data_IF_961388790718
#
_entry.id   IF_961388790718
#
_cell.length_a   1.000
_cell.length_b   1.000
_cell.length_c   1.000
_cell.angle_alpha   90.00
_cell.angle_beta   90.00
_cell.angle_gamma   90.00
#
_symmetry.space_group_name_H-M   'P 1'
#
loop_
_entity.id
_entity.type
_entity.pdbx_description
1 polymer ?
#
# COMPACT_ATOMS: atom_id res chain seq x y z
N UNK A 1 -9.99 17.08 36.37
CA UNK A 1 -9.85 17.04 35.13
C UNK A 1 -10.47 17.29 34.22
N UNK A 2 -10.29 18.65 33.18
CA UNK A 2 -11.40 19.18 32.87
C UNK A 2 -11.23 18.48 31.35
N UNK A 3 -12.64 17.70 30.74
CA UNK A 3 -12.61 16.93 30.01
C UNK A 3 -12.93 18.27 28.46
N UNK A 4 -12.08 17.80 27.47
CA UNK A 4 -11.67 18.71 26.55
C UNK A 4 -13.11 18.33 25.55
N UNK A 5 -13.70 19.20 25.06
CA UNK A 5 -15.19 18.76 24.49
C UNK A 5 -14.82 17.82 23.30
N UNK A 6 -15.24 16.54 23.17
CA UNK A 6 -14.92 15.58 22.23
C UNK A 6 -15.44 16.44 20.56
N UNK A 7 -14.37 17.08 19.84
CA UNK A 7 -14.63 17.45 18.92
C UNK A 7 -14.81 16.42 17.68
N UNK A 8 -15.77 16.28 17.77
CA UNK A 8 -16.65 15.16 16.13
C UNK A 8 -16.08 15.11 15.24
N UNK A 9 -15.14 14.40 14.84
CA UNK A 9 -14.41 14.66 13.23
C UNK A 9 -15.53 14.48 12.24
N UNK A 10 -15.97 16.26 12.12
CA UNK A 10 -17.51 15.84 11.47
C UNK A 10 -16.96 16.50 10.17
N UNK A 11 -16.39 16.75 9.68
CA UNK A 11 -15.56 17.13 8.07
C UNK A 11 -15.84 15.74 7.45
N UNK A 12 -14.62 14.66 8.09
CA UNK A 12 -14.52 13.20 8.41
C UNK A 12 -15.99 12.13 7.81
N UNK A 13 -16.57 12.46 8.45
CA UNK A 13 -18.25 11.53 8.35
C UNK A 13 -18.75 12.24 7.48
N UNK A 14 -18.75 13.62 7.38
CA UNK A 14 -19.72 14.16 5.84
C UNK A 14 -19.06 13.68 4.98
N UNK A 15 -17.59 13.48 4.61
CA UNK A 15 -17.16 13.31 3.23
C UNK A 15 -17.06 11.71 3.07
N UNK A 16 -16.72 10.89 4.32
CA UNK A 16 -17.71 9.88 4.06
C UNK A 16 -19.20 9.41 3.83
N UNK A 17 -19.82 10.10 4.24
CA UNK A 17 -21.31 9.41 3.76
C UNK A 17 -21.59 9.91 2.36
N UNK A 18 -21.13 11.30 1.82
CA UNK A 18 -21.18 11.95 0.54
C UNK A 18 -19.98 10.93 -0.36
N UNK A 19 -18.89 10.21 0.66
CA UNK A 19 -18.18 8.73 -0.64
C UNK A 19 -19.45 7.71 -0.86
N UNK A 20 -20.24 7.38 0.33
CA UNK A 20 -21.03 6.19 0.81
C UNK A 20 -22.62 6.21 -0.61
N UNK A 21 -22.73 7.93 -0.39
CA UNK A 21 -24.16 7.89 -1.31
C UNK A 21 -23.46 7.78 -3.18
N UNK A 22 -22.37 8.35 -3.04
CA UNK A 22 -21.85 8.23 -4.71
C UNK A 22 -22.08 7.07 -5.02
N UNK A 23 -21.05 6.07 -4.09
CA UNK A 23 -21.08 4.81 -4.67
C UNK A 23 -22.42 3.94 -4.14
N UNK A 24 -23.13 4.39 -3.75
CA UNK A 24 -24.30 3.96 -3.24
C UNK A 24 -24.72 3.72 -4.98
N UNK A 25 -25.18 5.14 -5.04
CA UNK A 25 -25.88 6.00 -6.53
C UNK A 25 -25.19 4.90 -7.49
N UNK A 26 -23.82 5.27 -7.58
CA UNK A 26 -23.10 4.58 -8.90
C UNK A 26 -23.06 2.88 -9.20
N UNK A 27 -22.52 2.51 -7.82
CA UNK A 27 -23.10 0.67 -8.49
C UNK A 27 -24.49 0.26 -8.53
N UNK A 28 -25.50 1.03 -8.08
CA UNK A 28 -27.10 0.74 -8.62
C UNK A 28 -26.91 0.78 -10.12
N UNK A 29 -26.45 1.80 -10.80
CA UNK A 29 -26.59 2.59 -11.82
C UNK A 29 -25.84 1.87 -13.10
N UNK A 30 -24.80 0.69 -11.89
CA UNK A 30 -23.70 -0.16 -13.12
C UNK A 30 -24.39 -1.45 -13.41
N UNK A 31 -24.69 -2.22 -11.99
CA UNK A 31 -25.67 -2.95 -12.01
C UNK A 31 -27.09 -2.94 -12.80
N UNK A 32 -27.51 -1.79 -13.08
CA UNK A 32 -28.47 -1.97 -13.79
C UNK A 32 -28.51 -1.61 -15.28
N UNK A 33 -27.87 -1.19 -16.05
CA UNK A 33 -27.08 -1.05 -17.17
C UNK A 33 -26.33 -2.38 -17.33
N UNK A 34 -25.80 -3.65 -16.73
CA UNK A 34 -24.63 -4.45 -16.94
C UNK A 34 -25.73 -6.14 -16.97
N UNK A 35 -26.29 -6.15 -15.75
CA UNK A 35 -26.28 -7.07 -15.44
C UNK A 35 -28.24 -7.13 -16.32
N UNK A 36 -28.02 -8.27 -17.25
CA UNK A 36 -29.15 -8.91 -18.08
C UNK A 36 -30.71 -9.68 -17.32
N UNK A 37 -30.18 -9.30 -16.05
CA UNK A 37 -30.87 -10.06 -14.99
C UNK A 37 -32.65 -8.93 -14.45
N UNK A 38 -33.52 -8.93 -14.83
CA UNK A 38 -34.62 -8.13 -14.12
C UNK A 38 -34.24 -7.71 -12.76
N UNK A 39 -33.99 -6.53 -12.56
CA UNK A 39 -33.77 -5.97 -11.09
C UNK A 39 -35.43 -6.13 -10.26
N UNK A 40 -35.39 -6.99 -9.45
CA UNK A 40 -36.55 -7.03 -8.64
C UNK A 40 -35.98 -6.13 -7.85
N UNK A 41 -36.85 -5.07 -7.65
CA UNK A 41 -36.62 -4.30 -6.87
C UNK A 41 -37.39 -4.40 -5.15
N UNK A 42 -36.58 -5.40 -4.54
CA UNK A 42 -37.26 -6.30 -3.64
C UNK A 42 -35.51 -5.34 -2.97
N UNK A 43 -35.86 -5.23 -1.25
CA UNK A 43 -35.31 -5.48 -0.21
C UNK A 43 -34.09 -5.92 0.08
N UNK A 44 -34.20 -7.63 -0.26
CA UNK A 44 -33.47 -8.75 -0.10
C UNK A 44 -32.27 -8.28 -2.07
N UNK A 45 -32.91 -8.56 -2.98
CA UNK A 45 -32.34 -8.06 -4.32
C UNK A 45 -31.31 -6.83 -4.09
N UNK A 46 -31.75 -5.49 -3.32
CA UNK A 46 -31.16 -4.66 -3.32
C UNK A 46 -29.56 -4.94 -2.24
N UNK A 47 -30.01 -5.65 -0.97
CA UNK A 47 -28.85 -6.21 -0.59
C UNK A 47 -27.85 -6.98 -0.92
N UNK A 48 -28.48 -7.67 -1.50
CA UNK A 48 -27.86 -9.28 -2.20
C UNK A 48 -26.95 -8.47 -3.47
N UNK A 49 -26.96 -7.23 -3.95
CA UNK A 49 -26.78 -6.61 -5.15
C UNK A 49 -25.07 -5.79 -4.09
N UNK A 50 -25.63 -5.28 -2.94
CA UNK A 50 -25.20 -3.89 -2.81
C UNK A 50 -24.02 -4.48 -1.57
N UNK A 51 -24.26 -5.53 -1.00
CA UNK A 51 -23.77 -6.43 -0.19
C UNK A 51 -21.84 -6.53 -0.12
N UNK A 52 -21.18 -6.40 -1.80
CA UNK A 52 -19.85 -6.40 -1.73
C UNK A 52 -19.34 -5.04 -1.43
N UNK A 53 -20.01 -3.99 -1.49
CA UNK A 53 -19.70 -3.01 -1.32
C UNK A 53 -20.03 -2.06 0.02
N UNK A 54 -21.05 -2.83 0.70
CA UNK A 54 -21.73 -2.35 1.51
C UNK A 54 -20.80 -2.37 2.85
N UNK A 55 -20.29 -3.62 3.22
CA UNK A 55 -19.61 -3.96 4.14
C UNK A 55 -18.17 -2.74 4.40
N UNK A 56 -17.50 -2.82 3.30
CA UNK A 56 -15.89 -2.10 3.78
C UNK A 56 -16.53 -0.78 3.79
N UNK A 57 -17.63 0.01 3.43
CA UNK A 57 -18.01 1.30 3.51
C UNK A 57 -18.61 1.42 5.24
N UNK A 58 -19.38 0.43 5.77
CA UNK A 58 -19.36 0.62 6.71
C UNK A 58 -18.10 0.11 8.29
N UNK A 59 -17.42 -0.54 7.65
CA UNK A 59 -16.37 -0.48 8.35
C UNK A 59 -15.05 0.89 8.40
N UNK A 60 -15.63 1.66 7.27
CA UNK A 60 -14.83 2.92 6.94
C UNK A 60 -15.37 4.43 7.85
N UNK A 61 -17.00 3.69 7.40
CA UNK A 61 -17.64 4.49 9.19
C UNK A 61 -17.21 4.41 10.78
N UNK A 62 -17.45 3.09 10.49
CA UNK A 62 -16.75 2.42 11.99
C UNK A 62 -15.56 2.90 12.28
N UNK A 63 -14.44 3.04 11.40
CA UNK A 63 -12.93 3.40 11.75
C UNK A 63 -12.76 5.19 12.16
N UNK A 64 -13.72 5.78 11.49
CA UNK A 64 -14.05 7.11 11.83
C UNK A 64 -14.71 7.29 13.28
N UNK A 65 -15.72 6.17 13.74
CA UNK A 65 -16.19 7.25 15.00
C UNK A 65 -15.60 6.69 15.45
N UNK A 66 -14.98 5.59 15.31
CA UNK A 66 -13.87 4.87 16.64
C UNK A 66 -12.71 6.10 16.54
N UNK A 67 -12.22 6.54 15.89
CA UNK A 67 -10.94 7.55 15.50
C UNK A 67 -11.73 8.96 16.26
N UNK A 68 -12.91 9.34 16.12
CA UNK A 68 -13.68 10.28 16.51
C UNK A 68 -13.31 10.24 18.34
N UNK A 69 -13.32 8.89 18.53
CA UNK A 69 -13.78 8.61 20.11
C UNK A 69 -12.03 8.40 20.90
N UNK A 70 -11.02 8.45 19.98
CA UNK A 70 -9.49 7.90 20.34
C UNK A 70 -8.57 9.05 20.04
N UNK A 71 -8.60 9.37 18.87
CA UNK A 71 -8.06 10.57 18.44
C UNK A 71 -8.67 11.56 17.46
N UNK A 72 -8.95 12.36 18.40
CA UNK A 72 -9.73 13.35 17.25
C UNK A 72 -8.97 14.14 16.87
N UNK A 73 -7.78 14.23 16.85
CA UNK A 73 -6.90 15.52 16.50
C UNK A 73 -6.48 14.77 15.06
N UNK A 74 -6.89 13.90 14.84
CA UNK A 74 -6.05 12.87 13.42
C UNK A 74 -6.24 13.74 12.13
N UNK A 75 -5.88 13.21 11.03
CA UNK A 75 -6.12 14.09 9.94
C UNK A 75 -7.40 13.47 9.19
N UNK A 76 -8.18 14.23 8.95
CA UNK A 76 -9.67 13.83 8.61
C UNK A 76 -9.94 13.79 7.09
N UNK A 77 -8.80 13.76 6.37
CA UNK A 77 -8.70 13.69 4.86
C UNK A 77 -8.64 12.56 4.34
N UNK A 78 -7.58 11.78 5.40
CA UNK A 78 -6.68 10.78 4.53
C UNK A 78 -7.74 9.67 4.64
N UNK A 79 -8.42 9.12 5.19
CA UNK A 79 -9.44 7.86 5.59
C UNK A 79 -10.82 8.14 4.42
N UNK A 80 -11.46 9.39 4.17
CA UNK A 80 -12.14 9.84 3.05
C UNK A 80 -11.72 9.38 1.76
N UNK A 81 -10.51 9.90 1.52
CA UNK A 81 -9.76 9.57 0.35
C UNK A 81 -9.48 8.15 -0.11
N UNK A 82 -8.77 7.05 1.04
CA UNK A 82 -8.84 6.08 0.81
C UNK A 82 -9.95 5.38 0.32
N UNK A 83 -11.07 5.47 1.21
CA UNK A 83 -12.50 5.44 1.24
C UNK A 83 -13.05 5.58 -0.50
N UNK A 84 -12.52 6.72 -0.90
CA UNK A 84 -13.62 6.78 -2.02
C UNK A 84 -12.15 6.57 -3.33
N UNK A 85 -11.20 5.86 -2.95
CA UNK A 85 -10.26 5.46 -4.26
C UNK A 85 -10.77 4.07 -4.31
N UNK A 86 -10.77 3.42 -2.90
CA UNK A 86 -11.08 1.77 -2.73
C UNK A 86 -13.07 1.76 -3.49
N UNK A 87 -13.55 2.35 -3.23
CA UNK A 87 -14.84 2.25 -3.74
C UNK A 87 -14.71 2.73 -5.01
N UNK A 88 -14.19 3.66 -5.70
CA UNK A 88 -13.57 3.62 -7.77
C UNK A 88 -13.45 2.53 -7.83
N UNK A 89 -12.69 1.79 -7.68
CA UNK A 89 -11.83 0.82 -7.75
C UNK A 89 -13.07 -0.56 -7.63
N UNK A 90 -13.38 -0.62 -6.40
CA UNK A 90 -14.65 -1.69 -6.40
C UNK A 90 -15.43 -1.63 -7.56
N UNK A 91 -16.01 -0.03 -7.61
CA UNK A 91 -17.50 0.23 -9.04
C UNK A 91 -16.46 -0.09 -10.42
N UNK A 92 -15.25 0.00 -10.26
CA UNK A 92 -14.54 -0.41 -11.77
C UNK A 92 -14.77 -1.89 -12.29
N UNK A 93 -14.51 -2.65 -11.17
CA UNK A 93 -14.17 -3.90 -10.93
C UNK A 93 -15.76 -4.87 -11.28
N UNK A 94 -16.56 -4.28 -11.09
CA UNK A 94 -18.06 -4.63 -10.55
C UNK A 94 -18.32 -4.21 -12.30
N UNK A 95 -18.09 -2.81 -13.04
CA UNK A 95 -18.61 -2.75 -14.12
C UNK A 95 -17.81 -3.71 -15.51
N UNK A 96 -16.44 -4.16 -14.92
CA UNK A 96 -15.39 -4.73 -16.18
C UNK A 96 -15.63 -6.10 -15.82
N UNK A 97 -16.19 -6.62 -14.82
CA UNK A 97 -16.50 -7.88 -14.59
C UNK A 97 -17.23 -8.95 -15.82
N UNK A 98 -18.68 -8.22 -16.42
CA UNK A 98 -19.10 -9.04 -17.15
C UNK A 98 -18.46 -9.09 -18.72
N UNK A 99 -17.74 -8.15 -18.67
CA UNK A 99 -17.13 -8.27 -20.17
C UNK A 99 -15.62 -8.94 -19.81
N UNK A 100 -14.93 -9.03 -19.24
CA UNK A 100 -13.98 -10.05 -18.24
C UNK A 100 -14.40 -11.77 -18.28
N UNK A 101 -15.54 -12.12 -17.81
CA UNK A 101 -16.25 -13.07 -17.76
C UNK A 101 -16.71 -14.11 -19.23
N UNK A 102 -16.98 -12.98 -20.24
CA UNK A 102 -17.51 -13.29 -21.62
C UNK A 102 -15.89 -13.53 -21.94
N UNK A 103 -14.82 -13.40 -21.47
CA UNK A 103 -13.39 -13.64 -22.34
C UNK A 103 -12.75 -15.14 -21.64
N UNK A 104 -13.16 -15.53 -20.43
CA UNK A 104 -12.58 -16.46 -19.74
C UNK A 104 -13.42 -16.36 -18.29
N UNK A 105 -14.53 -17.06 -18.48
CA UNK A 105 -15.60 -17.03 -17.07
C UNK A 105 -14.75 -18.08 -16.33
N UNK A 106 -13.73 -18.70 -16.27
CA UNK A 106 -13.08 -19.36 -15.08
C UNK A 106 -12.51 -18.82 -14.08
N UNK A 107 -11.53 -17.30 -14.63
CA UNK A 107 -10.90 -16.88 -14.25
C UNK A 107 -11.52 -15.68 -13.40
N UNK A 108 -12.49 -14.70 -14.23
CA UNK A 108 -13.09 -13.96 -14.13
C UNK A 108 -14.89 -13.57 -13.30
N UNK A 109 -15.44 -14.88 -13.35
CA UNK A 109 -16.31 -14.71 -12.96
C UNK A 109 -16.56 -14.76 -11.09
N UNK A 110 -17.17 -13.74 -10.55
CA UNK A 110 -17.08 -13.07 -9.52
C UNK A 110 -15.95 -12.42 -9.08
N UNK A 111 -15.29 -12.10 -9.65
CA UNK A 111 -14.50 -11.29 -9.31
C UNK A 111 -14.38 -9.40 -8.77
N UNK A 112 -15.78 -9.74 -8.82
CA UNK A 112 -15.93 -7.95 -7.98
C UNK A 112 -16.54 -8.38 -6.80
N UNK A 113 -17.06 -9.47 -6.38
CA UNK A 113 -16.93 -10.40 -4.95
C UNK A 113 -15.72 -10.13 -4.27
N UNK A 114 -14.44 -10.99 -4.96
CA UNK A 114 -13.16 -11.27 -4.46
C UNK A 114 -12.59 -9.97 -4.11
N UNK A 115 -12.66 -8.82 -5.31
CA UNK A 115 -12.24 -7.58 -5.07
C UNK A 115 -12.71 -6.83 -3.38
N UNK A 116 -14.02 -6.88 -3.58
CA UNK A 116 -14.85 -6.65 -2.14
C UNK A 116 -14.18 -7.42 -0.98
N UNK A 117 -13.68 -8.61 -1.06
CA UNK A 117 -13.47 -9.04 0.25
C UNK A 117 -11.97 -8.72 0.60
N UNK A 118 -10.62 -8.64 -0.07
CA UNK A 118 -9.80 -7.89 -0.39
C UNK A 118 -10.10 -6.39 0.21
N UNK A 119 -10.94 -5.73 -0.38
CA UNK A 119 -10.87 -4.38 0.22
C UNK A 119 -11.30 -4.79 1.83
N UNK A 120 -12.02 -5.21 2.29
CA UNK A 120 -12.49 -5.82 3.27
C UNK A 120 -11.19 -6.30 4.62
N UNK A 121 -11.16 -7.03 3.65
CA UNK A 121 -10.09 -7.62 4.67
C UNK A 121 -8.55 -6.32 4.47
N UNK A 122 -8.53 -5.68 3.86
CA UNK A 122 -7.79 -4.51 3.85
C UNK A 122 -8.06 -3.85 5.27
N UNK A 123 -9.45 -3.42 5.13
CA UNK A 123 -10.13 -2.22 6.16
C UNK A 123 -10.13 -3.23 7.10
N UNK A 124 -9.99 -4.37 7.58
CA UNK A 124 -9.81 -4.76 8.80
C UNK A 124 -8.69 -4.65 9.60
N UNK A 125 -7.39 -5.29 8.69
CA UNK A 125 -6.07 -5.18 8.82
C UNK A 125 -5.66 -4.00 9.22
N UNK A 126 -6.08 -2.43 8.06
CA UNK A 126 -5.73 -0.90 8.99
C UNK A 126 -6.71 -1.13 9.89
N UNK A 127 -7.66 -1.54 10.58
CA UNK A 127 -8.38 -1.21 11.89
C UNK A 127 -7.87 -2.04 12.87
N UNK A 128 -7.03 -3.20 12.83
CA UNK A 128 -6.07 -3.53 13.36
C UNK A 128 -4.66 -2.89 13.78
N UNK A 129 -4.21 -2.49 12.81
CA UNK A 129 -3.37 -1.31 12.86
C UNK A 129 -3.34 0.27 13.56
N UNK A 130 -4.46 0.42 13.50
CA UNK A 130 -5.19 1.95 13.95
C UNK A 130 -5.58 1.73 15.33
N UNK A 131 -5.94 0.17 15.87
CA UNK A 131 -6.88 0.39 17.28
C UNK A 131 -6.22 -0.31 17.86
N UNK A 132 -5.16 -1.43 17.42
CA UNK A 132 -4.10 -1.90 18.56
C UNK A 132 -3.01 -0.97 19.09
N UNK A 133 -2.72 -0.93 20.19
CA UNK A 133 -1.74 -0.42 20.70
C UNK A 133 -0.42 -0.62 20.78
N UNK A 134 -0.26 -0.96 19.42
CA UNK A 134 1.49 -1.46 19.25
C UNK A 134 2.67 -1.02 20.23
N UNK A 135 2.58 -0.06 19.93
CA UNK A 135 3.98 0.23 20.88
C UNK A 135 3.56 0.25 21.90
N UNK A 136 2.58 -0.29 23.36
CA UNK A 136 2.73 -0.63 24.48
C UNK A 136 2.74 -1.98 24.35
N UNK A 137 2.43 -3.23 23.48
CA UNK A 137 1.95 -4.33 23.43
C UNK A 137 3.84 -4.27 23.23
N UNK A 138 4.68 -4.04 22.06
CA UNK A 138 6.27 -4.25 22.06
C UNK A 138 6.52 -3.52 23.30
N UNK A 139 6.33 -2.37 23.61
CA UNK A 139 7.60 -1.85 25.27
C UNK A 139 7.32 -3.22 26.31
N UNK A 140 5.59 -4.14 26.24
CA UNK A 140 5.56 -4.60 27.05
C UNK A 140 6.18 -6.65 27.47
N UNK A 141 6.03 -6.42 25.84
CA UNK A 141 7.06 -8.14 25.37
C UNK A 141 8.14 -7.59 25.42
N UNK A 142 8.89 -7.42 24.54
CA UNK A 142 10.01 -6.64 23.68
C UNK A 142 10.71 -5.51 24.06
N UNK A 143 10.37 -4.57 25.27
CA UNK A 143 10.93 -4.04 26.35
C UNK A 143 11.39 -2.90 25.19
N UNK A 144 11.30 -2.79 24.05
CA UNK A 144 11.63 -1.48 22.69
C UNK A 144 10.02 -1.04 22.44
N UNK A 145 10.32 0.17 21.84
CA UNK A 145 8.83 0.52 20.84
C UNK A 145 8.41 -0.42 19.80
N UNK A 146 7.73 -0.21 18.42
CA UNK A 146 7.51 -0.61 17.28
C UNK A 146 8.39 -0.27 16.48
N UNK A 147 8.49 1.16 16.87
CA UNK A 147 9.83 1.84 15.62
C UNK A 147 11.11 1.81 15.74
N UNK A 148 11.62 1.77 16.99
CA UNK A 148 12.92 1.30 17.49
C UNK A 148 13.01 -0.46 17.19
N UNK A 149 12.35 -1.32 17.17
CA UNK A 149 12.54 -2.05 16.99
C UNK A 149 12.60 -2.87 15.50
N UNK A 150 11.89 -2.01 14.95
CA UNK A 150 12.25 -2.01 12.89
C UNK A 150 13.17 -1.34 12.77
N UNK A 151 13.57 -0.19 13.44
CA UNK A 151 14.63 0.10 12.80
C UNK A 151 15.90 -0.27 13.25
N UNK A 152 16.22 -1.13 14.01
CA UNK A 152 17.39 -1.95 14.84
C UNK A 152 17.48 -3.27 13.67
N UNK A 153 16.18 -4.03 13.58
CA UNK A 153 16.12 -4.92 12.80
C UNK A 153 16.27 -4.65 10.94
N UNK A 154 16.72 -3.83 10.54
CA UNK A 154 16.35 -3.53 9.39
C UNK A 154 16.95 -4.39 8.17
N UNK A 155 18.20 -4.88 8.88
CA UNK A 155 19.20 -5.48 7.50
C UNK A 155 18.12 -6.87 7.86
N UNK A 156 18.04 -7.33 8.45
CA UNK A 156 16.91 -8.20 8.97
C UNK A 156 15.99 -8.87 7.98
N UNK A 157 14.86 -7.69 8.05
CA UNK A 157 14.11 -8.00 7.45
C UNK A 157 14.03 -7.47 6.16
N UNK A 158 15.10 -6.65 5.52
CA UNK A 158 15.58 -6.97 4.43
C UNK A 158 15.78 -7.85 3.35
N UNK A 159 16.85 -8.69 4.82
CA UNK A 159 17.33 -9.88 4.24
C UNK A 159 16.00 -11.11 3.77
N UNK A 160 15.17 -11.10 4.32
CA UNK A 160 13.82 -11.94 5.01
C UNK A 160 12.82 -11.34 3.93
N UNK A 161 12.65 -10.29 3.30
CA UNK A 161 12.12 -9.90 2.23
C UNK A 161 13.09 -9.94 0.74
N UNK A 162 14.22 -9.72 0.75
CA UNK A 162 14.94 -10.59 -0.49
C UNK A 162 14.68 -12.47 -0.94
N UNK A 163 15.32 -12.66 0.59
CA UNK A 163 15.07 -14.10 0.94
C UNK A 163 13.62 -14.89 0.02
N UNK A 164 12.70 -13.59 0.46
CA UNK A 164 11.16 -14.26 0.26
C UNK A 164 11.39 -14.26 -1.50
N UNK A 165 11.65 -13.46 -2.10
CA UNK A 165 11.75 -12.90 -3.48
C UNK A 165 12.52 -13.96 -4.15
N UNK A 166 13.38 -14.05 -3.73
CA UNK A 166 14.87 -15.29 -4.36
C UNK A 166 14.10 -16.28 -4.27
N UNK A 167 13.09 -17.51 -3.01
CA UNK A 167 12.45 -18.44 -2.57
C UNK A 167 11.21 -18.62 -3.99
N UNK A 168 10.88 -17.13 -4.47
CA UNK A 168 9.49 -17.26 -5.42
C UNK A 168 10.40 -18.20 -6.67
N UNK A 169 11.68 -17.72 -7.35
CA UNK A 169 12.55 -18.50 -7.98
C UNK A 169 12.51 -20.05 -8.48
N UNK A 170 12.44 -20.12 -7.11
CA UNK A 170 12.36 -22.43 -6.62
C UNK A 170 10.59 -22.76 -6.56
N UNK A 171 10.08 -21.67 -5.70
CA UNK A 171 9.10 -22.18 -5.44
C UNK A 171 7.56 -21.54 -5.56
N UNK A 172 8.31 -20.06 -6.65
CA UNK A 172 6.91 -19.52 -6.91
C UNK A 172 5.90 -20.29 -7.84
N UNK A 173 4.87 -19.18 -8.26
CA UNK A 173 3.69 -19.81 -9.41
C UNK A 173 3.17 -18.65 -9.76
N UNK A 174 3.17 -18.64 -11.33
CA UNK A 174 2.47 -18.07 -12.12
C UNK A 174 1.17 -17.84 -12.05
N UNK A 175 0.19 -17.33 -11.31
CA UNK A 175 -1.04 -16.96 -11.98
C UNK A 175 -1.53 -16.54 -12.99
N UNK A 176 -0.83 -15.45 -13.43
CA UNK A 176 -1.25 -14.72 -14.46
C UNK A 176 -0.75 -14.89 -15.84
N UNK A 177 -0.13 -16.48 -15.84
CA UNK A 177 0.54 -16.56 -17.30
C UNK A 177 1.35 -16.09 -17.89
N UNK A 178 2.53 -15.07 -17.10
CA UNK A 178 3.31 -14.15 -17.48
C UNK A 178 4.47 -14.53 -18.03
N UNK A 179 4.49 -15.84 -17.40
CA UNK A 179 6.20 -17.07 -17.45
C UNK A 179 7.25 -16.15 -16.84
N UNK A 180 6.36 -15.84 -15.39
CA UNK A 180 7.44 -15.61 -14.13
C UNK A 180 6.66 -15.71 -13.06
N UNK A 181 7.66 -16.30 -12.49
CA UNK A 181 7.19 -17.37 -10.95
C UNK A 181 7.66 -16.19 -9.65
N UNK A 182 6.24 -15.21 -10.12
CA UNK A 182 6.56 -13.76 -8.46
C UNK A 182 5.80 -14.64 -7.02
N UNK A 183 5.06 -15.19 -7.54
CA UNK A 183 3.60 -15.54 -6.38
C UNK A 183 4.07 -16.54 -5.42
N UNK A 184 3.27 -16.69 -4.37
CA UNK A 184 3.34 -17.95 -3.51
C UNK A 184 1.71 -17.97 -3.55
N UNK A 185 1.30 -19.67 -4.29
CA UNK A 185 -0.02 -20.22 -4.04
C UNK A 185 -0.17 -20.71 -3.49
N UNK A 186 -0.98 -20.08 -1.66
CA UNK A 186 -1.29 -21.12 -0.74
C UNK A 186 -2.71 -21.56 -0.89
N UNK A 187 -3.54 -22.21 -1.84
CA UNK A 187 -4.41 -22.69 -2.48
C UNK A 187 -5.75 -21.95 -1.92
N UNK A 188 -5.51 -20.89 -1.00
CA UNK A 188 -6.91 -20.05 -0.54
C UNK A 188 -6.60 -18.42 -1.37
N UNK A 189 -5.01 -18.65 -1.44
CA UNK A 189 -4.91 -16.92 -1.92
C UNK A 189 -3.46 -17.09 -2.57
N UNK A 190 -3.09 -16.27 -3.12
CA UNK A 190 -1.96 -15.68 -3.87
C UNK A 190 -1.11 -14.64 -3.27
N UNK A 191 -0.07 -14.72 -2.85
CA UNK A 191 0.83 -13.92 -1.84
C UNK A 191 1.91 -13.39 -2.88
N UNK A 192 2.06 -11.66 -3.26
CA UNK A 192 2.90 -11.45 -3.99
C UNK A 192 4.47 -10.95 -3.02
N UNK A 193 5.44 -11.66 -2.75
CA UNK A 193 6.07 -10.95 -1.68
C UNK A 193 6.65 -9.63 -2.08
N UNK A 194 7.04 -9.24 -3.81
CA UNK A 194 7.19 -7.77 -3.64
C UNK A 194 6.47 -6.84 -3.25
N UNK A 195 5.15 -7.56 -2.63
CA UNK A 195 4.24 -6.15 -2.01
C UNK A 195 4.90 -5.79 -0.60
N UNK A 196 5.45 -6.53 0.00
CA UNK A 196 6.06 -6.79 1.64
C UNK A 196 7.02 -6.07 1.80
N UNK A 197 8.16 -6.41 0.36
CA UNK A 197 9.45 -5.90 0.42
C UNK A 197 9.66 -4.50 0.07
N UNK A 198 8.49 -3.93 -0.83
CA UNK A 198 8.18 -2.55 -0.96
C UNK A 198 7.79 -1.58 0.80
N UNK A 199 7.41 -2.03 1.24
CA UNK A 199 7.36 -1.90 2.55
C UNK A 199 8.39 -1.68 3.32
N UNK A 200 9.03 -2.71 3.60
CA UNK A 200 9.86 -3.68 4.17
C UNK A 200 11.36 -2.05 3.58
N UNK A 201 11.51 -2.30 2.22
CA UNK A 201 12.71 -1.57 1.47
C UNK A 201 12.53 0.55 2.27
N UNK A 202 10.92 0.64 2.32
CA UNK A 202 11.04 1.94 2.69
C UNK A 202 11.42 2.18 3.77
N UNK A 203 11.12 1.00 5.28
CA UNK A 203 11.65 0.96 6.22
C UNK A 203 12.95 1.04 6.28
N UNK A 204 13.77 0.17 5.75
CA UNK A 204 15.14 -0.22 5.89
C UNK A 204 15.70 1.63 5.25
N UNK A 205 15.51 2.03 4.30
CA UNK A 205 15.54 3.33 3.88
C UNK A 205 15.58 3.84 4.87
N UNK A 206 14.27 4.56 5.27
CA UNK A 206 14.15 5.69 6.37
C UNK A 206 14.73 5.29 7.40
N UNK A 207 15.34 4.02 8.21
CA UNK A 207 15.74 3.84 9.29
C UNK A 207 17.51 4.02 9.08
N UNK A 208 17.95 3.70 7.64
CA UNK A 208 19.31 3.50 7.46
C UNK A 208 19.57 5.12 7.42
N UNK A 209 18.86 6.00 6.59
CA UNK A 209 19.29 7.79 6.26
C UNK A 209 19.28 8.43 7.73
N UNK A 210 17.81 7.73 8.49
CA UNK A 210 18.21 8.67 10.14
C UNK A 210 19.45 8.15 10.69
N UNK A 211 19.86 7.19 11.07
CA UNK A 211 20.94 6.43 12.06
C UNK A 211 22.45 7.39 11.05
N UNK A 212 22.09 7.48 9.61
CA UNK A 212 23.51 8.34 8.79
C UNK A 212 23.44 9.66 8.72
N UNK A 213 22.21 10.38 8.92
CA UNK A 213 21.30 11.88 8.55
C UNK A 213 22.98 12.54 9.19
N UNK A 214 23.63 13.24 10.08
CA UNK A 214 24.49 13.44 10.21
C UNK A 214 25.56 13.54 9.41
N UNK A 215 26.50 12.34 9.31
CA UNK A 215 27.29 12.03 8.33
C UNK A 215 26.85 12.44 6.54
N UNK A 216 25.73 11.93 6.29
CA UNK A 216 24.82 12.73 5.11
C UNK A 216 24.98 13.70 4.77
N UNK A 217 24.35 14.79 6.17
CA UNK A 217 24.41 16.24 6.09
C UNK A 217 25.27 17.17 5.71
N UNK A 218 26.64 16.17 6.54
CA UNK A 218 27.75 17.11 7.06
C UNK A 218 28.76 17.03 5.68
N UNK A 219 27.96 16.34 4.39
CA UNK A 219 28.85 15.99 3.02
C UNK A 219 29.83 16.62 2.99
N UNK A 220 31.22 16.03 2.15
CA UNK A 220 32.27 16.26 1.87
C UNK A 220 32.22 17.84 0.70
N UNK A 221 32.94 19.24 0.74
CA UNK A 221 32.86 20.01 -0.19
C UNK A 221 33.76 19.86 -1.44
N UNK A 222 33.11 19.05 -2.73
CA UNK A 222 33.95 18.96 -3.62
C UNK A 222 33.30 20.15 -4.85
N UNK A 223 33.97 21.70 -4.22
CA UNK A 223 33.10 22.44 -4.75
C UNK A 223 31.87 22.75 -5.06
N UNK A 224 30.79 23.31 -5.71
CA UNK A 224 29.81 23.41 -5.78
C UNK A 224 28.78 22.54 -5.31
N UNK A 225 29.17 20.99 -5.58
CA UNK A 225 28.78 19.94 -4.91
C UNK A 225 29.28 19.43 -3.77
N UNK A 226 28.12 19.15 -2.94
CA UNK A 226 28.31 18.45 -1.48
C UNK A 226 27.66 16.74 -1.53
N UNK A 227 28.91 16.29 -1.85
CA UNK A 227 28.81 14.37 -2.09
C UNK A 227 29.23 14.17 -0.22
N UNK A 228 28.18 13.29 0.23
CA UNK A 228 28.16 12.20 1.12
C UNK A 228 29.37 11.38 0.94
N UNK A 229 30.08 11.02 2.13
CA UNK A 229 31.38 10.17 2.00
C UNK A 229 30.64 9.06 1.32
N UNK A 230 31.38 8.47 0.17
CA UNK A 230 30.81 7.56 -0.50
C UNK A 230 30.15 6.01 0.21
N UNK A 231 31.08 5.69 1.34
CA UNK A 231 31.46 4.54 2.07
C UNK A 231 29.91 4.61 2.85
N UNK A 232 29.22 5.37 2.76
CA UNK A 232 27.81 5.47 3.66
C UNK A 232 26.94 5.46 2.42
N UNK A 233 27.00 5.91 1.38
CA UNK A 233 25.80 5.57 0.29
C UNK A 233 26.45 3.96 -0.36
N UNK A 234 26.86 3.75 -0.26
CA UNK A 234 27.13 2.30 -0.65
C UNK A 234 26.39 1.13 -0.50
N UNK A 235 26.41 0.40 0.84
CA UNK A 235 25.48 0.13 1.63
C UNK A 235 23.90 0.27 1.23
N UNK A 236 23.72 1.76 1.15
CA UNK A 236 22.15 1.62 1.02
C UNK A 236 21.90 1.67 -0.43
N UNK A 237 22.88 2.23 -1.53
CA UNK A 237 22.65 1.83 -3.14
C UNK A 237 22.78 0.53 -3.32
N UNK A 238 24.02 -0.34 -2.66
CA UNK A 238 24.08 -1.72 -2.91
C UNK A 238 22.78 -2.62 -2.32
N UNK A 239 22.09 -2.43 -1.57
CA UNK A 239 21.25 -2.87 -0.77
C UNK A 239 19.84 -2.87 -1.70
N UNK A 240 19.65 -1.36 -1.71
CA UNK A 240 18.10 -0.99 -2.67
C UNK A 240 18.74 -1.88 -4.27
N UNK A 241 19.97 -1.23 -4.59
CA UNK A 241 20.30 -2.07 -6.13
C UNK A 241 19.79 -3.30 -6.60
N UNK A 242 20.51 -4.34 -5.22
CA UNK A 242 20.12 -5.64 -5.53
C UNK A 242 18.37 -6.02 -4.91
N UNK A 243 17.64 -5.15 -3.86
CA UNK A 243 16.11 -5.25 -4.08
C UNK A 243 15.59 -4.86 -5.51
N UNK A 244 15.83 -3.70 -6.13
CA UNK A 244 15.62 -3.25 -7.30
C UNK A 244 16.11 -4.25 -9.12
N UNK A 245 17.20 -4.92 -8.45
CA UNK A 245 17.74 -5.38 -9.44
C UNK A 245 16.74 -6.93 -9.36
N UNK A 246 16.25 -7.67 -8.39
CA UNK A 246 15.16 -8.77 -7.93
C UNK A 246 13.86 -8.45 -9.16
N UNK A 247 13.55 -7.21 -8.35
CA UNK A 247 12.43 -6.70 -8.86
C UNK A 247 12.24 -6.58 -10.62
N UNK A 248 12.86 -6.02 -11.28
CA UNK A 248 13.31 -6.23 -12.81
C UNK A 248 13.67 -7.91 -13.26
N UNK A 249 13.79 -8.42 -12.58
CA UNK A 249 14.20 -9.94 -12.71
C UNK A 249 12.30 -10.87 -13.02
N UNK A 250 11.54 -10.35 -11.49
CA UNK A 250 10.63 -10.56 -11.35
C UNK A 250 9.55 -9.79 -12.76
N UNK A 251 10.07 -8.84 -13.74
CA UNK A 251 9.81 -8.43 -14.42
C UNK A 251 8.14 -7.57 -14.13
N UNK A 252 8.42 -6.91 -12.81
CA UNK A 252 7.24 -6.07 -12.40
C UNK A 252 8.02 -4.70 -12.19
N UNK A 253 7.84 -3.91 -13.60
CA UNK A 253 8.20 -2.65 -13.84
C UNK A 253 7.85 -1.71 -12.82
N UNK A 254 6.65 -1.78 -13.20
CA UNK A 254 5.75 -0.71 -12.17
C UNK A 254 6.26 -0.77 -10.55
N UNK A 255 6.50 -1.91 -9.91
CA UNK A 255 7.02 -1.89 -8.78
C UNK A 255 8.57 -1.39 -8.42
N UNK A 256 9.56 -1.89 -9.69
CA UNK A 256 10.66 -0.88 -10.09
C UNK A 256 10.75 0.36 -9.60
N UNK A 257 9.37 0.92 -10.57
CA UNK A 257 9.46 2.69 -10.73
C UNK A 257 8.89 3.26 -9.41
N UNK A 258 7.92 2.45 -9.05
CA UNK A 258 7.55 3.14 -7.60
C UNK A 258 8.76 2.67 -6.71
N UNK A 259 9.55 2.12 -6.12
CA UNK A 259 10.27 2.12 -5.42
C UNK A 259 11.91 2.99 -5.73
N UNK A 260 11.90 3.02 -7.02
CA UNK A 260 12.67 4.24 -7.77
C UNK A 260 12.29 5.57 -7.19
N UNK A 261 10.93 5.60 -7.84
CA UNK A 261 10.79 6.91 -7.07
C UNK A 261 10.62 6.74 -5.57
N UNK A 262 10.33 6.56 -4.77
CA UNK A 262 10.04 6.05 -3.26
C UNK A 262 11.71 6.38 -2.75
N UNK A 263 12.84 5.61 -3.27
CA UNK A 263 14.27 5.98 -3.22
C UNK A 263 14.56 7.58 -3.18
N UNK A 264 14.56 7.96 -4.72
CA UNK A 264 15.01 9.20 -4.91
C UNK A 264 14.45 10.43 -3.65
N UNK A 265 12.91 10.03 -3.75
CA UNK A 265 12.26 11.33 -2.60
C UNK A 265 12.62 11.36 -0.99
N UNK A 266 12.75 9.93 -0.64
CA UNK A 266 13.43 10.17 0.76
C UNK A 266 14.93 10.41 0.37
N UNK A 267 16.16 9.69 -0.35
CA UNK A 267 17.15 10.53 -0.42
C UNK A 267 17.18 12.13 -0.68
N UNK A 268 16.37 12.87 -1.23
CA UNK A 268 16.10 13.90 -1.25
C UNK A 268 15.58 14.48 -0.18
N UNK A 269 14.82 14.48 0.64
CA UNK A 269 14.31 14.56 1.99
C UNK A 269 15.41 14.33 2.78
N UNK A 270 16.33 13.33 2.93
CA UNK A 270 17.73 13.24 4.01
C UNK A 270 18.37 14.00 3.74
N UNK A 271 19.03 14.28 2.43
CA UNK A 271 20.17 15.37 1.99
C UNK A 271 19.84 16.43 1.65
N UNK A 272 18.86 16.98 1.25
CA UNK A 272 18.20 18.64 1.09
C UNK A 272 19.04 18.84 -0.32
N UNK A 273 19.45 17.59 -1.01
CA UNK A 273 20.27 17.87 -2.49
C UNK A 273 19.57 17.27 -3.44
N UNK A 274 19.10 18.57 -4.26
CA UNK A 274 18.27 17.89 -5.85
C UNK A 274 19.40 17.31 -6.88
N UNK A 275 20.77 17.31 -6.41
CA UNK A 275 21.55 16.60 -7.67
C UNK A 275 21.67 15.03 -7.47
N UNK A 276 21.34 14.63 -6.43
CA UNK A 276 20.71 13.11 -6.50
C UNK A 276 19.66 12.50 -7.27
N UNK A 277 18.51 13.60 -7.22
CA UNK A 277 17.64 13.46 -8.00
C UNK A 277 17.49 13.18 -9.34
N UNK A 278 18.66 14.58 -9.79
CA UNK A 278 18.61 15.14 -10.65
C UNK A 278 19.45 13.62 -11.52
N UNK A 279 20.56 13.48 -11.15
CA UNK A 279 21.29 12.14 -11.34
C UNK A 279 20.40 10.71 -11.80
N UNK A 280 19.58 10.55 -10.27
CA UNK A 280 18.65 9.36 -10.07
C UNK A 280 17.80 9.12 -11.56
N UNK A 281 17.44 10.61 -12.28
CA UNK A 281 16.03 10.29 -13.53
C UNK A 281 16.91 10.41 -14.71
N UNK A 282 18.66 11.23 -14.57
CA UNK A 282 18.80 10.62 -16.03
C UNK A 282 19.88 9.12 -15.88
N UNK A 283 19.69 8.73 -14.79
CA UNK A 283 20.26 7.11 -15.11
C UNK A 283 19.15 6.60 -14.98
N UNK A 284 17.54 6.77 -14.76
CA UNK A 284 16.66 6.15 -14.91
C UNK A 284 15.98 6.41 -16.43
N UNK A 285 16.33 7.61 -16.94
CA UNK A 285 16.29 7.88 -18.45
C UNK A 285 17.06 7.10 -19.30
N UNK A 286 18.25 6.99 -19.24
CA UNK A 286 19.39 6.09 -20.27
C UNK A 286 18.79 4.55 -19.69
N UNK A 287 18.71 4.12 -18.61
CA UNK A 287 18.21 3.06 -18.41
C UNK A 287 16.89 2.55 -19.13
N UNK A 288 16.02 3.67 -18.94
CA UNK A 288 14.54 3.17 -20.22
C UNK A 288 14.59 2.90 -21.64
N UNK A 289 16.20 3.94 -21.96
CA UNK A 289 16.59 3.60 -23.30
C UNK A 289 16.53 2.89 -24.06
N UNK A 290 17.62 1.88 -23.51
CA UNK A 290 18.30 0.70 -23.38
C UNK A 290 17.53 -0.48 -23.02
#
# INVERSE_FOLDING_TARGET
MLRYPRNLRGIELQLLVTVLLFFAAGYMLVVSVTRTQEFIPTVRGVVDILWPSVLPFLLFLGISVGMSLRTPKADQLLLPLVALLAGMGLMITARLEPSLAAVDSVAYTGVDAKQSLWVTIGVVVLSIILFVPWDQLFRQYFRTSLMDWLDHHRYAWLTIGIGLIVATFAFGSDPNGSGVRAWFNLGLFSFQPSELLKIILVIFLASYLNEHREVVSQGYQLGPLTLPPLPYLMPLVGMWGMAMGLIIFQRDLGAALLLFSVFLAMLYVATSNGWYVLAGLSAFGVGSYV
#
